data_IF_663839481184
#
_entry.id   IF_663839481184
#
_cell.length_a   1.000
_cell.length_b   1.000
_cell.length_c   1.000
_cell.angle_alpha   90.00
_cell.angle_beta   90.00
_cell.angle_gamma   90.00
#
_symmetry.space_group_name_H-M   'P 1'
#
loop_
_entity.id
_entity.type
_entity.pdbx_description
1 polymer ?
#
# COMPACT_ATOMS: atom_id res chain seq x y z
N UNK A 1 9.86 16.73 -38.49
CA UNK A 1 8.94 17.92 -38.34
C UNK A 1 7.49 17.48 -37.21
N UNK A 2 7.59 18.51 -35.62
CA UNK A 2 6.28 18.25 -34.96
C UNK A 2 5.45 18.54 -35.91
N UNK A 3 4.33 17.98 -35.87
CA UNK A 3 2.88 18.28 -36.08
C UNK A 3 2.19 19.10 -35.29
N UNK A 4 1.93 20.48 -35.73
CA UNK A 4 1.23 21.15 -34.60
C UNK A 4 -0.07 20.27 -34.18
N UNK A 5 -0.06 20.16 -33.06
CA UNK A 5 -1.69 19.49 -32.53
C UNK A 5 -2.67 20.62 -32.40
N UNK A 6 -3.92 20.20 -33.23
CA UNK A 6 -5.10 21.16 -33.27
C UNK A 6 -5.77 21.62 -31.86
N UNK A 7 -5.85 22.29 -31.60
CA UNK A 7 -6.66 23.00 -29.92
C UNK A 7 -7.83 21.59 -30.13
N UNK A 8 -8.68 21.58 -30.72
CA UNK A 8 -9.67 19.92 -30.44
C UNK A 8 -8.74 18.99 -30.30
N UNK A 9 -7.94 18.13 -30.71
CA UNK A 9 -7.21 17.64 -29.96
C UNK A 9 -6.02 17.68 -28.83
N UNK A 10 -5.82 18.74 -28.47
CA UNK A 10 -5.52 19.21 -27.29
C UNK A 10 -6.72 19.12 -26.29
N UNK A 11 -7.75 19.93 -26.43
CA UNK A 11 -8.73 20.32 -25.37
C UNK A 11 -9.44 18.73 -25.22
N UNK A 12 -9.43 17.54 -26.13
CA UNK A 12 -9.97 16.29 -26.12
C UNK A 12 -9.13 15.51 -25.42
N UNK A 13 -7.79 15.72 -25.07
CA UNK A 13 -7.01 15.16 -24.43
C UNK A 13 -6.84 15.60 -23.17
N UNK A 14 -7.05 16.64 -22.53
CA UNK A 14 -7.20 18.11 -21.29
C UNK A 14 -8.74 16.99 -20.64
N UNK A 15 -9.75 16.68 -21.40
CA UNK A 15 -11.17 16.48 -20.98
C UNK A 15 -11.12 14.77 -20.43
N UNK A 16 -10.04 14.02 -20.44
CA UNK A 16 -9.77 12.25 -20.11
C UNK A 16 -9.18 12.42 -18.88
N UNK A 17 -8.99 13.65 -17.54
CA UNK A 17 -7.94 13.19 -16.57
C UNK A 17 -8.28 11.89 -15.93
N UNK A 18 -7.34 11.30 -15.34
CA UNK A 18 -7.86 10.20 -14.65
C UNK A 18 -8.43 10.46 -13.02
N UNK A 19 -8.95 9.78 -12.54
CA UNK A 19 -10.03 10.27 -11.07
C UNK A 19 -8.86 9.52 -10.07
N UNK A 20 -9.29 10.57 -9.01
CA UNK A 20 -8.49 9.72 -8.02
C UNK A 20 -9.16 8.39 -7.31
N UNK A 21 -10.53 8.58 -7.49
CA UNK A 21 -11.15 7.33 -7.37
C UNK A 21 -11.35 6.13 -8.12
N UNK A 22 -11.97 4.94 -7.51
CA UNK A 22 -11.10 3.85 -8.06
C UNK A 22 -9.75 2.73 -8.40
N UNK A 23 -9.68 2.52 -7.06
CA UNK A 23 -8.62 1.64 -6.82
C UNK A 23 -8.91 0.11 -6.05
N UNK A 24 -8.13 -0.24 -5.78
CA UNK A 24 -8.52 -1.69 -5.12
C UNK A 24 -7.05 -1.70 -4.54
N UNK A 25 -7.51 -2.44 -3.41
CA UNK A 25 -6.43 -2.60 -2.73
C UNK A 25 -6.48 -4.67 -2.20
N UNK A 26 -5.04 -5.59 -2.58
CA UNK A 26 -5.46 -6.51 -2.33
C UNK A 26 -4.38 -6.87 -1.90
N UNK A 27 -4.16 -7.41 -0.43
CA UNK A 27 -2.83 -7.97 0.79
C UNK A 27 -3.36 -9.66 0.45
N UNK A 28 -2.04 -9.94 0.26
CA UNK A 28 -1.69 -11.51 0.08
C UNK A 28 -1.81 -12.10 1.95
N UNK A 29 -2.07 -13.00 2.48
CA UNK A 29 -2.32 -12.92 3.55
C UNK A 29 -0.65 -14.10 3.80
N UNK A 30 0.09 -13.40 4.88
CA UNK A 30 1.31 -14.36 5.54
C UNK A 30 0.45 -15.51 5.93
N UNK A 31 0.49 -16.67 6.07
CA UNK A 31 0.24 -18.07 6.48
C UNK A 31 -0.67 -18.39 7.42
N UNK A 32 0.00 -17.38 8.78
CA UNK A 32 -0.53 -17.12 9.86
C UNK A 32 -1.40 -16.30 10.74
N UNK A 33 -2.08 -15.99 9.27
CA UNK A 33 -3.21 -14.87 9.16
C UNK A 33 -4.21 -15.83 8.39
N UNK A 34 -3.97 -16.95 7.94
CA UNK A 34 -4.84 -17.50 6.55
C UNK A 34 -6.12 -18.09 7.71
N UNK A 35 -6.01 -18.17 8.98
CA UNK A 35 -7.81 -18.33 9.73
C UNK A 35 -8.36 -17.09 10.20
N UNK A 36 -7.45 -15.87 9.84
CA UNK A 36 -8.40 -15.01 10.31
C UNK A 36 -9.66 -14.51 9.82
N UNK A 37 -9.71 -14.79 8.57
CA UNK A 37 -10.54 -14.59 7.59
C UNK A 37 -11.56 -15.69 7.57
N UNK A 38 -12.09 -16.45 8.94
CA UNK A 38 -13.16 -17.85 9.19
C UNK A 38 -14.05 -17.01 9.49
N UNK A 39 -15.22 -16.61 9.01
CA UNK A 39 -16.13 -15.81 8.88
C UNK A 39 -16.50 -14.50 8.98
N UNK A 40 -15.37 -13.74 8.30
CA UNK A 40 -14.57 -12.41 7.58
C UNK A 40 -14.55 -12.62 6.35
N UNK A 41 -15.64 -11.69 5.80
CA UNK A 41 -15.18 -11.93 4.11
C UNK A 41 -14.00 -10.83 3.85
N UNK A 42 -12.93 -11.49 3.11
CA UNK A 42 -11.79 -11.29 2.53
C UNK A 42 -12.28 -10.14 1.58
N UNK A 43 -12.55 -10.37 0.36
CA UNK A 43 -13.43 -9.26 -0.19
C UNK A 43 -13.80 -7.45 0.16
N UNK A 44 -14.90 -7.85 1.38
CA UNK A 44 -15.30 -6.96 2.07
C UNK A 44 -13.81 -6.15 2.96
N UNK A 45 -13.01 -6.83 3.56
CA UNK A 45 -11.97 -6.18 4.60
C UNK A 45 -11.26 -5.71 3.37
N UNK A 46 -11.06 -6.09 1.63
CA UNK A 46 -10.20 -5.28 0.34
C UNK A 46 -11.16 -4.51 0.56
N UNK A 47 -12.50 -3.83 0.16
CA UNK A 47 -13.17 -2.31 -0.41
C UNK A 47 -13.21 -1.56 0.70
N UNK A 48 -12.78 -1.94 2.36
CA UNK A 48 -12.62 -0.93 3.39
C UNK A 48 -11.98 -0.30 2.94
N UNK A 49 -10.93 0.00 2.17
CA UNK A 49 -9.83 0.58 1.85
C UNK A 49 -10.04 1.90 1.48
N UNK A 50 -10.59 2.89 1.97
CA UNK A 50 -11.00 4.36 1.84
C UNK A 50 -10.20 5.05 1.23
N UNK A 51 -8.87 5.23 1.35
CA UNK A 51 -7.41 6.05 0.80
C UNK A 51 -6.25 4.90 0.86
N UNK A 52 -5.16 5.17 -0.59
CA UNK A 52 -4.09 4.37 -0.20
C UNK A 52 -3.20 5.48 -1.66
N UNK A 53 -2.41 5.82 -0.83
CA UNK A 53 -1.08 6.44 -1.39
C UNK A 53 -0.53 5.32 -2.31
N UNK A 54 -0.04 6.31 -3.35
CA UNK A 54 0.76 5.53 -4.42
C UNK A 54 2.43 6.16 -4.22
N UNK A 55 2.72 4.78 -4.54
CA UNK A 55 4.69 5.44 -3.89
C UNK A 55 4.81 6.12 -4.78
N UNK A 56 6.02 7.10 -4.51
CA UNK A 56 7.06 8.04 -5.23
C UNK A 56 8.18 7.17 -5.24
N UNK A 57 9.08 7.62 -6.53
CA UNK A 57 10.22 7.43 -6.87
C UNK A 57 11.40 8.05 -6.84
N UNK A 58 12.81 7.86 -6.82
CA UNK A 58 13.93 9.10 -6.98
C UNK A 58 14.91 8.73 -7.59
N UNK A 59 15.92 9.19 -7.73
CA UNK A 59 17.06 8.55 -8.47
C UNK A 59 17.99 9.27 -7.48
N UNK A 60 19.25 8.85 -7.08
CA UNK A 60 20.57 9.18 -6.61
C UNK A 60 20.95 9.50 -7.59
N UNK A 61 21.67 10.64 -7.61
CA UNK A 61 22.68 11.26 -8.62
C UNK A 61 23.87 11.25 -8.31
N UNK A 62 24.92 11.13 -8.89
CA UNK A 62 26.32 11.33 -8.78
C UNK A 62 26.57 12.73 -9.55
N UNK A 63 27.32 13.80 -9.22
CA UNK A 63 27.86 15.03 -9.62
C UNK A 63 29.41 14.59 -9.99
N UNK A 64 29.78 14.81 -11.34
CA UNK A 64 30.62 14.49 -11.87
C UNK A 64 31.34 15.82 -11.82
N UNK A 65 32.26 16.49 -11.12
CA UNK A 65 32.68 17.53 -11.16
C UNK A 65 34.23 17.26 -12.27
N UNK A 66 34.25 17.42 -13.35
CA UNK A 66 35.15 17.00 -14.17
C UNK A 66 36.32 18.37 -14.44
N UNK A 67 37.50 17.73 -14.17
CA UNK A 67 38.60 19.45 -14.48
C UNK A 67 38.10 20.51 -15.01
N UNK A 68 38.35 21.74 -14.42
CA UNK A 68 38.93 23.09 -14.64
C UNK A 68 37.69 23.48 -15.61
N UNK A 69 37.39 23.08 -16.57
CA UNK A 69 36.30 23.68 -17.73
C UNK A 69 35.26 22.62 -18.24
N UNK A 70 33.94 22.71 -17.72
CA UNK A 70 32.91 22.33 -18.38
C UNK A 70 31.97 22.06 -17.76
N UNK A 71 30.55 21.43 -17.97
CA UNK A 71 29.40 21.30 -17.60
C UNK A 71 29.39 20.27 -16.71
N UNK A 72 28.92 21.01 -15.59
CA UNK A 72 28.48 19.63 -14.61
C UNK A 72 28.06 18.26 -15.02
N UNK A 73 28.43 17.01 -15.11
CA UNK A 73 27.68 15.73 -15.65
C UNK A 73 27.18 15.51 -14.51
N UNK A 74 25.80 14.57 -14.51
CA UNK A 74 24.82 14.17 -13.56
C UNK A 74 24.11 12.61 -14.01
N UNK A 75 25.47 11.94 -13.58
CA UNK A 75 24.65 10.31 -13.66
C UNK A 75 23.63 9.53 -12.59
N UNK A 76 22.81 8.66 -12.69
CA UNK A 76 22.02 8.34 -11.97
C UNK A 76 22.72 6.63 -11.22
N UNK A 77 22.96 6.72 -10.19
CA UNK A 77 23.27 5.53 -9.26
C UNK A 77 22.69 4.69 -8.96
N UNK A 78 21.70 5.10 -8.84
CA UNK A 78 20.44 4.01 -7.58
C UNK A 78 18.91 4.87 -7.52
N UNK A 79 18.29 4.02 -8.07
CA UNK A 79 16.64 3.90 -7.37
C UNK A 79 16.11 3.98 -6.07
N UNK A 80 16.00 4.96 -5.89
CA UNK A 80 15.22 5.28 -4.26
C UNK A 80 13.79 5.02 -4.45
N UNK A 81 13.41 4.04 -3.34
CA UNK A 81 11.74 3.63 -3.15
C UNK A 81 11.51 4.56 -1.79
N UNK A 82 10.32 5.16 -2.05
CA UNK A 82 9.69 5.40 -0.93
C UNK A 82 9.88 4.49 0.35
N UNK A 83 10.07 4.75 1.60
CA UNK A 83 10.28 3.53 2.73
C UNK A 83 9.15 2.99 3.31
N UNK A 84 7.59 3.75 2.99
CA UNK A 84 6.24 3.80 3.24
C UNK A 84 5.14 4.06 2.74
N UNK A 85 3.95 3.17 2.86
CA UNK A 85 3.09 3.10 2.22
C UNK A 85 1.78 3.17 3.12
N UNK A 86 0.86 4.58 2.87
CA UNK A 86 0.07 4.54 4.10
C UNK A 86 -1.73 4.05 3.62
N UNK A 87 -2.23 3.33 4.05
CA UNK A 87 -3.49 2.61 3.67
C UNK A 87 -4.40 2.71 4.84
N UNK A 88 -5.53 4.01 4.48
CA UNK A 88 -6.57 3.93 5.03
C UNK A 88 -7.93 3.29 5.06
N UNK A 89 -8.57 2.25 6.28
CA UNK A 89 -9.49 1.42 6.01
C UNK A 89 -10.52 2.05 6.70
N UNK A 90 -12.04 2.02 6.50
CA UNK A 90 -13.37 2.28 7.51
C UNK A 90 -13.32 1.13 8.00
N UNK A 91 -13.08 1.13 9.53
CA UNK A 91 -13.71 0.15 10.31
C UNK A 91 -15.11 -0.34 10.69
N UNK A 92 -15.19 -1.70 10.59
CA UNK A 92 -16.58 -2.16 10.77
C UNK A 92 -16.79 -2.40 11.96
N UNK A 93 -18.20 -1.57 12.09
CA UNK A 93 -18.72 -1.29 13.40
C UNK A 93 -19.09 -3.38 14.57
N UNK A 94 -19.49 -4.28 13.65
CA UNK A 94 -19.61 -5.77 14.20
C UNK A 94 -18.44 -5.88 14.42
N UNK A 95 -17.30 -6.33 13.84
CA UNK A 95 -16.13 -7.31 13.83
C UNK A 95 -15.03 -6.21 14.48
N UNK A 96 -14.79 -5.35 13.94
CA UNK A 96 -13.45 -4.44 14.23
C UNK A 96 -12.32 -5.44 13.51
N UNK A 97 -12.90 -6.06 12.37
CA UNK A 97 -11.96 -6.52 11.00
C UNK A 97 -10.44 -6.07 10.79
N UNK A 98 -10.42 -5.09 10.58
CA UNK A 98 -9.42 -4.26 9.66
C UNK A 98 -8.46 -4.08 11.47
N UNK A 99 -8.65 -3.51 12.55
CA UNK A 99 -7.72 -3.14 13.33
C UNK A 99 -7.23 -4.41 14.07
N UNK A 100 -8.25 -5.90 14.19
CA UNK A 100 -8.24 -6.86 14.95
C UNK A 100 -6.89 -7.83 13.83
N UNK A 101 -7.26 -7.49 12.09
CA UNK A 101 -6.01 -8.27 11.06
C UNK A 101 -4.76 -7.38 11.50
N UNK A 102 -4.53 -5.92 11.33
CA UNK A 102 -3.21 -5.83 11.35
C UNK A 102 -2.54 -5.55 12.80
N UNK A 103 -3.43 -5.70 13.88
CA UNK A 103 -2.41 -5.94 15.47
C UNK A 103 -2.29 -7.75 15.25
N UNK A 104 -2.93 -8.38 15.02
CA UNK A 104 -2.85 -9.76 15.12
C UNK A 104 -1.41 -9.99 13.82
N UNK A 105 -1.24 -9.24 12.85
CA UNK A 105 0.23 -9.22 12.17
C UNK A 105 1.64 -8.81 13.12
N UNK A 106 1.29 -7.25 13.64
CA UNK A 106 1.86 -6.88 13.83
C UNK A 106 2.34 -7.79 15.28
N UNK A 107 2.09 -8.32 16.37
CA UNK A 107 2.24 -8.82 17.68
C UNK A 107 2.86 -10.74 17.25
N UNK A 108 2.44 -10.99 15.67
CA UNK A 108 2.77 -12.14 15.32
C UNK A 108 4.55 -11.80 14.93
N UNK A 109 4.64 -10.65 14.22
CA UNK A 109 5.95 -10.30 13.87
C UNK A 109 6.62 -9.99 15.48
N UNK A 110 6.68 -9.79 15.51
CA UNK A 110 6.84 -9.29 17.55
C UNK A 110 7.40 -10.65 18.37
N UNK A 111 6.37 -11.58 18.33
CA UNK A 111 5.83 -12.73 18.90
C UNK A 111 5.59 -12.40 20.41
N UNK A 112 4.22 -11.31 20.12
CA UNK A 112 3.75 -11.09 21.34
C UNK A 112 2.07 -11.62 21.78
N UNK A 113 2.49 -12.98 21.61
CA UNK A 113 0.99 -13.46 21.84
C UNK A 113 0.67 -13.33 23.39
N UNK A 114 -0.47 -12.53 23.48
CA UNK A 114 -1.06 -12.19 24.56
C UNK A 114 -2.17 -13.36 25.36
N UNK A 115 -2.09 -14.32 25.00
CA UNK A 115 -2.70 -15.29 25.53
C UNK A 115 -2.46 -15.41 26.88
N UNK A 116 -1.48 -15.49 27.17
CA UNK A 116 -0.71 -15.70 28.75
C UNK A 116 -0.45 -14.52 29.55
N UNK A 117 -1.04 -13.39 29.81
CA UNK A 117 -1.63 -12.10 30.43
C UNK A 117 -2.04 -12.42 31.92
N UNK A 118 -2.69 -13.81 32.07
CA UNK A 118 -3.35 -14.49 33.16
C UNK A 118 -1.89 -14.80 33.81
N UNK A 119 -0.93 -15.67 33.54
CA UNK A 119 0.16 -16.59 34.17
C UNK A 119 1.80 -15.80 34.34
N UNK A 120 1.42 -14.34 34.30
CA UNK A 120 2.93 -13.93 34.27
C UNK A 120 4.29 -14.58 34.09
N UNK A 121 4.09 -15.68 33.17
CA UNK A 121 5.11 -16.18 32.67
C UNK A 121 5.36 -15.53 31.13
N UNK A 122 6.89 -15.26 30.69
CA UNK A 122 7.14 -15.08 29.71
C UNK A 122 6.99 -14.13 28.01
N UNK A 123 6.98 -12.79 28.84
CA UNK A 123 7.55 -12.04 27.58
C UNK A 123 8.73 -12.25 27.06
N UNK A 124 8.50 -13.41 26.18
CA UNK A 124 9.39 -13.49 24.91
C UNK A 124 9.66 -12.94 23.72
N UNK A 125 10.11 -11.97 23.94
CA UNK A 125 9.74 -11.15 22.14
C UNK A 125 11.22 -12.07 21.29
N UNK A 126 10.40 -12.41 20.56
CA UNK A 126 11.06 -13.59 19.56
C UNK A 126 10.37 -12.54 18.55
N UNK A 127 11.27 -12.00 17.03
CA UNK A 127 10.68 -11.73 15.87
C UNK A 127 11.12 -12.68 15.25
N UNK A 128 10.05 -13.16 14.48
CA UNK A 128 10.04 -13.84 13.48
C UNK A 128 10.66 -13.87 12.39
N UNK A 129 11.02 -14.79 11.63
CA UNK A 129 11.81 -14.60 10.18
C UNK A 129 10.87 -13.81 9.41
N UNK A 130 11.94 -12.83 8.53
CA UNK A 130 11.48 -12.39 7.62
C UNK A 130 10.24 -13.14 6.49
N UNK A 131 10.61 -14.18 6.15
CA UNK A 131 9.79 -14.90 5.18
C UNK A 131 8.70 -15.49 5.56
N UNK A 132 8.42 -15.11 7.37
CA UNK A 132 6.75 -15.86 7.51
C UNK A 132 5.95 -14.80 7.99
N UNK A 133 6.58 -13.44 8.08
CA UNK A 133 5.70 -12.36 7.68
C UNK A 133 5.71 -11.40 6.83
N UNK A 134 6.49 -11.02 5.78
CA UNK A 134 6.52 -10.39 4.44
C UNK A 134 5.43 -11.02 3.68
N UNK A 135 5.06 -10.38 2.67
CA UNK A 135 3.74 -11.06 1.86
C UNK A 135 3.83 -9.93 0.79
N UNK A 136 2.77 -9.99 -0.20
CA UNK A 136 2.26 -9.38 -1.53
C UNK A 136 1.45 -8.46 -1.32
N UNK A 137 1.58 -7.73 -1.74
CA UNK A 137 0.53 -6.25 -1.53
C UNK A 137 0.00 -6.13 -3.21
N UNK A 138 -1.36 -5.69 -3.75
CA UNK A 138 -1.43 -4.99 -4.65
C UNK A 138 -2.20 -3.97 -4.46
N UNK A 139 -2.19 -2.73 -5.22
CA UNK A 139 -2.56 -1.33 -5.44
C UNK A 139 -3.04 -1.53 -6.89
N UNK A 140 -4.25 -1.75 -7.31
CA UNK A 140 -5.12 -1.15 -8.80
C UNK A 140 -5.68 0.00 -8.75
N UNK A 141 -5.40 0.98 -9.79
CA UNK A 141 -5.94 1.96 -10.27
C UNK A 141 -6.55 1.50 -11.46
N UNK A 142 -8.27 1.76 -11.65
CA UNK A 142 -8.64 1.91 -12.79
C UNK A 142 -9.47 2.82 -12.78
N UNK A 143 -9.84 2.58 -14.66
CA UNK A 143 -10.80 3.70 -14.98
C UNK A 143 -12.12 3.00 -15.46
N UNK A 144 -13.28 3.50 -15.13
CA UNK A 144 -14.46 2.88 -15.62
C UNK A 144 -14.54 2.87 -17.38
N UNK A 145 -14.03 3.89 -18.28
CA UNK A 145 -14.30 3.89 -19.42
C UNK A 145 -13.48 3.53 -20.68
N UNK A 146 -12.12 3.13 -20.07
CA UNK A 146 -10.51 3.13 -21.00
C UNK A 146 -10.19 1.45 -21.03
N UNK A 147 -10.32 0.58 -19.91
CA UNK A 147 -10.14 -0.68 -19.96
C UNK A 147 -8.63 -0.72 -19.71
N UNK A 148 -8.20 0.48 -19.47
CA UNK A 148 -6.89 0.46 -19.04
C UNK A 148 -6.49 0.16 -17.40
N UNK A 149 -5.55 -0.69 -16.53
CA UNK A 149 -5.45 -0.66 -14.89
C UNK A 149 -3.90 -0.98 -15.27
N UNK A 150 -3.54 0.09 -13.66
CA UNK A 150 -2.27 0.40 -13.44
C UNK A 150 -1.94 -0.48 -12.13
N UNK A 151 -1.89 -1.70 -12.13
CA UNK A 151 -1.62 -2.55 -11.20
C UNK A 151 -0.06 -2.07 -10.54
N UNK A 152 -0.09 -1.65 -9.12
CA UNK A 152 1.51 -1.97 -8.53
C UNK A 152 1.48 -3.12 -7.66
N UNK A 153 2.87 -3.77 -7.96
CA UNK A 153 2.92 -5.22 -6.89
C UNK A 153 3.92 -4.63 -5.87
N UNK A 154 3.46 -4.94 -4.51
CA UNK A 154 4.69 -4.49 -3.75
C UNK A 154 4.90 -5.97 -3.13
N UNK A 155 6.30 -5.77 -3.46
CA UNK A 155 7.14 -7.28 -2.65
C UNK A 155 7.57 -6.79 -1.22
N UNK A 156 7.67 -7.93 -0.53
CA UNK A 156 7.85 -8.22 0.83
C UNK A 156 7.39 -6.97 1.71
N UNK A 157 5.95 -6.82 0.95
CA UNK A 157 5.11 -5.73 2.51
C UNK A 157 4.99 -6.63 3.46
N UNK A 158 4.94 -5.40 4.57
CA UNK A 158 4.40 -6.20 5.97
C UNK A 158 4.01 -4.33 6.57
N UNK A 159 3.12 -4.50 7.55
CA UNK A 159 3.11 -3.74 8.76
C UNK A 159 4.02 -3.08 9.43
N UNK A 160 4.25 -1.51 9.64
CA UNK A 160 5.15 -1.00 10.40
C UNK A 160 4.61 -0.77 11.53
N UNK A 161 3.58 0.01 10.97
CA UNK A 161 2.63 0.95 12.35
C UNK A 161 1.11 1.13 12.29
N UNK A 162 0.49 1.01 13.20
CA UNK A 162 -0.88 1.25 13.35
C UNK A 162 -1.56 3.01 13.59
N UNK A 163 -1.54 3.89 13.25
CA UNK A 163 -2.15 5.44 13.60
C UNK A 163 -2.78 5.28 14.67
N UNK A 164 -2.97 6.32 15.62
CA UNK A 164 -3.68 6.40 16.64
C UNK A 164 -4.86 6.87 16.20
N UNK A 165 -6.12 6.38 16.69
CA UNK A 165 -7.57 6.79 16.41
C UNK A 165 -7.79 7.47 17.54
N UNK A 166 -8.45 8.85 17.61
CA UNK A 166 -8.92 9.41 18.14
C UNK A 166 -10.52 8.95 18.60
N UNK A 167 -10.87 8.81 19.79
CA UNK A 167 -12.70 8.72 19.67
C UNK A 167 -12.68 9.90 20.63
N UNK A 168 -14.26 10.60 20.35
CA UNK A 168 -15.17 11.35 20.72
C UNK A 168 -16.46 11.43 20.94
N UNK A 169 -17.15 12.11 22.06
CA UNK A 169 -18.72 11.84 22.01
C UNK A 169 -19.25 13.24 20.93
N UNK A 170 -18.05 14.29 20.76
CA UNK A 170 -18.72 15.03 19.99
C UNK A 170 -19.23 15.40 18.65
N UNK A 171 -18.28 14.11 18.00
CA UNK A 171 -18.28 13.84 16.34
C UNK A 171 -18.98 12.85 15.74
N UNK A 172 -19.52 12.45 14.88
CA UNK A 172 -20.55 11.51 14.32
C UNK A 172 -19.64 11.07 13.18
N UNK A 173 -18.21 10.97 13.23
CA UNK A 173 -17.43 10.71 11.90
C UNK A 173 -17.46 9.39 12.13
N UNK A 174 -17.29 8.37 10.70
CA UNK A 174 -16.74 7.25 10.59
C UNK A 174 -14.84 6.72 11.37
N UNK A 175 -15.45 5.76 12.24
CA UNK A 175 -13.97 5.33 12.84
C UNK A 175 -13.27 4.79 11.37
N UNK A 176 -11.69 5.32 11.31
CA UNK A 176 -10.59 5.26 10.46
C UNK A 176 -9.31 4.48 10.98
N UNK A 177 -9.06 3.64 10.42
CA UNK A 177 -8.10 3.08 10.53
C UNK A 177 -7.07 3.19 9.84
N UNK A 178 -6.03 3.76 10.02
CA UNK A 178 -4.59 4.15 8.83
C UNK A 178 -3.45 3.13 9.31
N UNK A 179 -2.78 2.32 8.29
CA UNK A 179 -1.60 1.73 8.96
C UNK A 179 -0.33 1.85 7.74
N UNK A 180 0.65 2.21 7.99
CA UNK A 180 1.73 2.61 7.74
C UNK A 180 2.40 0.94 7.44
N UNK A 181 2.22 0.57 5.81
CA UNK A 181 3.34 -0.63 5.49
C UNK A 181 4.37 -0.10 4.97
N UNK A 182 5.49 -0.80 5.08
CA UNK A 182 6.66 -1.25 4.41
C UNK A 182 7.24 -1.86 3.41
N UNK A 183 7.76 -2.19 2.13
CA UNK A 183 7.91 -2.73 1.42
C UNK A 183 9.25 -2.27 0.74
N UNK A 184 9.93 -3.80 0.17
CA UNK A 184 11.36 -3.74 -0.47
C UNK A 184 11.46 -3.08 -1.60
N UNK A 185 10.68 -3.27 -2.84
CA UNK A 185 10.03 -2.75 -4.45
C UNK A 185 8.82 -3.24 -4.49
N UNK A 186 8.43 -2.24 -5.16
CA UNK A 186 7.30 -2.40 -6.16
C UNK A 186 7.39 -2.48 -7.75
N UNK A 187 6.88 -3.10 -8.30
CA UNK A 187 6.59 -3.42 -9.97
C UNK A 187 5.47 -2.47 -11.07
N UNK A 188 5.11 -1.85 -11.15
CA UNK A 188 4.04 -1.05 -12.17
C UNK A 188 3.82 -2.12 -13.62
N UNK A 189 2.36 -2.67 -13.45
CA UNK A 189 2.18 -3.22 -14.78
C UNK A 189 1.00 -2.88 -15.55
N UNK A 190 0.68 -3.09 -16.26
CA UNK A 190 -0.46 -1.92 -17.23
C UNK A 190 -1.07 -3.28 -18.00
N UNK A 191 -2.00 -3.33 -17.29
CA UNK A 191 -3.33 -4.53 -18.10
C UNK A 191 -4.04 -4.24 -18.96
N UNK A 192 -4.74 -4.24 -19.93
CA UNK A 192 -5.53 -4.30 -20.95
C UNK A 192 -6.58 -5.39 -20.76
N UNK A 193 -8.29 -4.76 -20.29
CA UNK A 193 -9.19 -5.48 -19.92
C UNK A 193 -9.23 -5.65 -18.45
N UNK A 194 -10.62 -6.13 -18.37
CA UNK A 194 -11.31 -6.61 -17.12
C UNK A 194 -10.66 -8.14 -17.05
N UNK A 195 -9.73 -8.55 -16.86
CA UNK A 195 -9.44 -10.00 -16.53
C UNK A 195 -9.78 -9.81 -15.48
N UNK A 196 -10.68 -11.49 -15.27
CA UNK A 196 -11.38 -12.27 -14.27
C UNK A 196 -10.45 -11.78 -12.70
N UNK A 197 -11.02 -10.65 -11.85
CA UNK A 197 -10.65 -11.05 -10.44
C UNK A 197 -11.27 -12.59 -10.43
N UNK A 198 -10.37 -13.70 -10.69
CA UNK A 198 -10.96 -15.00 -9.98
C UNK A 198 -9.98 -15.31 -8.77
#
# INVERSE_FOLDING_TARGET
MATAKSIGEITSALLRPSLTSKFSVSITNPSVLDNFFNGVSKEEFHMSCSEASLPGVSLNTQEITGDRHGVTERNAYRRMYDDRLDLTFYVEGEKYSQIRYFEKWINFIVGDDTRDVRTGRDYHYKVQYPNDYKTIMHVTKFEKDYGLNLKYTFKDAYPIAINSMPLSYGSTDLLKCTVSMTYLRYIVEEHQGFENLS
#
